data_IF_701485342281
#
_entry.id   IF_701485342281
#
_cell.length_a   1.000
_cell.length_b   1.000
_cell.length_c   1.000
_cell.angle_alpha   90.00
_cell.angle_beta   90.00
_cell.angle_gamma   90.00
#
_symmetry.space_group_name_H-M   'P 1'
#
loop_
_entity.id
_entity.type
_entity.pdbx_description
1 polymer ?
#
# COMPACT_ATOMS: atom_id res chain seq x y z
N UNK A 1 3.32 -31.08 108.43
CA UNK A 1 4.01 -30.32 107.90
C UNK A 1 4.59 -28.72 107.97
N UNK A 2 5.90 -29.02 108.13
CA UNK A 2 6.51 -27.53 108.43
C UNK A 2 6.41 -26.54 107.26
N UNK A 3 6.49 -25.58 108.34
CA UNK A 3 6.26 -24.08 107.35
C UNK A 3 7.04 -23.51 106.70
N UNK A 4 8.00 -24.23 106.53
CA UNK A 4 9.11 -23.94 105.58
C UNK A 4 8.88 -25.30 104.28
N UNK A 5 8.51 -26.12 104.45
CA UNK A 5 8.21 -27.25 103.27
C UNK A 5 7.01 -26.71 102.66
N UNK A 6 6.22 -26.01 103.26
CA UNK A 6 5.16 -25.56 102.56
C UNK A 6 5.40 -24.39 101.60
N UNK A 7 6.37 -23.61 101.77
CA UNK A 7 6.73 -22.35 100.95
C UNK A 7 7.88 -23.04 100.05
N UNK A 8 8.89 -23.59 100.37
CA UNK A 8 9.48 -24.35 99.43
C UNK A 8 8.71 -24.93 98.40
N UNK A 9 7.68 -25.78 98.47
CA UNK A 9 6.22 -26.33 97.78
C UNK A 9 5.86 -25.69 96.92
N UNK A 10 5.39 -24.23 96.99
CA UNK A 10 4.61 -23.52 96.77
C UNK A 10 5.30 -23.19 95.35
N UNK A 11 6.89 -22.84 96.08
CA UNK A 11 7.92 -21.75 95.19
C UNK A 11 8.19 -22.62 94.14
N UNK A 12 8.38 -24.26 94.03
CA UNK A 12 9.09 -25.21 92.82
C UNK A 12 7.29 -25.36 92.63
N UNK A 13 6.60 -25.33 92.63
CA UNK A 13 4.86 -25.72 91.99
C UNK A 13 4.59 -24.46 90.89
N UNK A 14 4.88 -22.85 91.82
CA UNK A 14 5.14 -21.55 90.80
C UNK A 14 6.15 -21.79 89.22
N UNK A 15 7.06 -21.92 90.43
CA UNK A 15 8.36 -22.32 88.70
C UNK A 15 7.80 -23.48 87.87
N UNK A 16 7.57 -24.15 88.51
CA UNK A 16 7.18 -25.24 87.45
C UNK A 16 5.77 -25.02 86.36
N UNK A 17 5.08 -23.84 87.50
CA UNK A 17 3.63 -23.68 86.22
C UNK A 17 4.62 -22.63 84.94
N UNK A 18 5.15 -21.68 85.40
CA UNK A 18 6.16 -20.65 84.74
C UNK A 18 6.40 -21.18 83.55
N UNK A 19 7.47 -22.59 83.77
CA UNK A 19 8.18 -23.30 82.67
C UNK A 19 7.06 -23.98 81.65
N UNK A 20 6.30 -24.59 82.59
CA UNK A 20 5.00 -24.97 81.79
C UNK A 20 4.37 -24.05 80.52
N UNK A 21 3.69 -22.44 81.01
CA UNK A 21 3.52 -21.52 80.25
C UNK A 21 4.56 -21.15 79.03
N UNK A 22 5.39 -20.88 79.67
CA UNK A 22 6.97 -20.73 78.36
C UNK A 22 7.26 -21.63 77.78
N UNK A 23 6.72 -23.13 77.28
CA UNK A 23 7.28 -24.06 76.68
C UNK A 23 5.73 -24.10 75.88
N UNK A 24 4.98 -24.12 76.39
CA UNK A 24 3.51 -23.80 75.65
C UNK A 24 3.64 -22.64 74.27
N UNK A 25 3.79 -21.42 75.55
CA UNK A 25 4.12 -20.01 74.22
C UNK A 25 5.33 -20.29 72.70
N UNK A 26 6.29 -21.15 73.56
CA UNK A 26 7.25 -21.41 72.47
C UNK A 26 6.84 -22.18 71.45
N UNK A 27 6.06 -23.30 72.05
CA UNK A 27 5.45 -23.95 70.77
C UNK A 27 4.36 -23.48 69.84
N UNK A 28 3.48 -22.58 70.05
CA UNK A 28 2.59 -21.53 69.10
C UNK A 28 3.10 -20.94 68.76
N UNK A 29 4.39 -20.23 69.21
CA UNK A 29 4.80 -19.30 68.10
C UNK A 29 6.24 -20.62 67.34
N UNK A 30 6.39 -21.37 67.45
CA UNK A 30 7.03 -22.08 66.67
C UNK A 30 5.84 -22.90 65.26
N UNK A 31 4.53 -22.94 65.99
CA UNK A 31 3.49 -23.44 64.65
C UNK A 31 2.95 -22.31 63.86
N UNK A 32 3.14 -21.17 64.22
CA UNK A 32 2.65 -19.52 63.50
C UNK A 32 3.75 -19.41 62.70
N UNK A 33 5.13 -19.30 62.91
CA UNK A 33 6.24 -19.03 62.26
C UNK A 33 6.42 -20.43 61.23
N UNK A 34 6.05 -21.86 61.21
CA UNK A 34 6.02 -22.49 60.73
C UNK A 34 4.78 -22.48 59.45
N UNK A 35 3.99 -22.16 59.74
CA UNK A 35 2.31 -21.76 58.86
C UNK A 35 2.68 -20.61 57.58
N UNK A 36 3.26 -19.47 58.81
CA UNK A 36 3.94 -18.68 57.85
C UNK A 36 5.03 -19.05 57.00
N UNK A 37 5.42 -19.81 56.67
CA UNK A 37 6.77 -20.07 56.14
C UNK A 37 7.60 -19.60 56.23
N UNK A 38 7.82 -18.95 57.73
CA UNK A 38 8.94 -18.51 57.84
C UNK A 38 10.36 -19.09 57.89
N UNK A 39 11.55 -18.22 57.94
CA UNK A 39 12.40 -19.03 58.84
C UNK A 39 12.53 -18.94 60.24
N UNK A 40 13.12 -20.30 60.33
CA UNK A 40 12.65 -20.87 62.28
C UNK A 40 14.38 -20.18 62.53
N UNK A 41 14.44 -19.59 63.51
CA UNK A 41 15.62 -18.64 63.91
C UNK A 41 14.91 -18.59 65.69
N UNK A 42 16.39 -18.94 66.44
CA UNK A 42 15.87 -18.66 67.85
C UNK A 42 15.79 -17.03 68.35
N UNK A 43 15.95 -16.27 67.37
CA UNK A 43 15.60 -14.63 67.89
C UNK A 43 14.23 -14.69 67.50
N UNK A 44 13.52 -15.40 66.73
CA UNK A 44 12.16 -14.78 65.69
C UNK A 44 11.21 -15.84 66.92
N UNK A 45 11.87 -16.97 67.15
CA UNK A 45 11.00 -17.73 68.23
C UNK A 45 10.23 -17.02 69.36
N UNK A 46 11.85 -16.52 70.06
CA UNK A 46 11.84 -15.69 71.04
C UNK A 46 10.70 -14.29 71.33
N UNK A 47 11.06 -13.69 69.95
CA UNK A 47 10.54 -12.48 70.23
C UNK A 47 8.69 -13.31 69.95
N UNK A 48 8.65 -13.31 68.97
CA UNK A 48 7.04 -14.36 68.67
C UNK A 48 6.44 -15.10 70.24
N UNK A 49 7.36 -15.82 70.82
CA UNK A 49 7.19 -16.39 71.73
C UNK A 49 7.13 -15.35 73.06
N UNK A 50 7.59 -14.39 73.25
CA UNK A 50 7.63 -13.17 74.22
C UNK A 50 8.59 -13.55 75.31
N UNK A 51 9.57 -14.63 75.09
CA UNK A 51 10.43 -15.51 76.12
C UNK A 51 11.86 -14.83 75.65
N UNK A 52 12.79 -14.60 76.76
CA UNK A 52 14.06 -14.20 76.47
C UNK A 52 14.65 -15.50 75.23
N UNK A 53 15.62 -15.14 74.74
CA UNK A 53 16.79 -16.18 73.85
C UNK A 53 17.42 -16.81 75.13
N UNK A 54 18.48 -16.13 76.03
CA UNK A 54 18.43 -17.02 77.11
C UNK A 54 17.93 -18.06 77.71
N UNK A 55 16.68 -18.08 78.05
CA UNK A 55 15.30 -18.99 78.20
C UNK A 55 15.42 -20.15 77.08
N UNK A 56 15.48 -19.96 75.56
CA UNK A 56 15.34 -21.20 74.55
C UNK A 56 16.64 -21.56 75.13
N UNK A 57 17.61 -21.50 75.50
CA UNK A 57 18.58 -21.79 75.51
C UNK A 57 19.41 -22.76 76.49
N UNK A 58 18.70 -22.35 77.98
CA UNK A 58 18.29 -22.61 79.50
C UNK A 58 17.74 -23.83 79.64
N UNK A 59 17.41 -24.72 78.59
CA UNK A 59 16.05 -26.02 78.37
C UNK A 59 16.55 -26.45 77.62
N UNK A 60 17.63 -27.88 77.57
CA UNK A 60 17.75 -28.25 76.62
C UNK A 60 16.58 -29.12 75.55
N UNK A 61 15.86 -29.21 76.10
CA UNK A 61 14.72 -30.14 75.64
C UNK A 61 13.79 -28.95 74.74
N UNK A 62 14.26 -27.39 74.76
CA UNK A 62 13.30 -26.79 73.70
C UNK A 62 14.16 -26.04 73.09
N UNK A 63 15.69 -26.26 73.29
CA UNK A 63 16.73 -26.09 71.84
C UNK A 63 16.88 -26.85 71.17
N UNK A 64 16.50 -28.31 71.60
CA UNK A 64 16.61 -29.43 71.18
C UNK A 64 15.98 -29.65 69.51
N UNK A 65 14.22 -29.73 69.93
CA UNK A 65 13.23 -29.11 69.55
C UNK A 65 13.26 -28.47 68.52
N UNK A 66 14.03 -27.28 68.81
CA UNK A 66 13.77 -26.03 67.91
C UNK A 66 15.11 -26.48 66.64
N UNK A 67 15.70 -26.80 66.88
CA UNK A 67 17.16 -27.42 65.90
C UNK A 67 16.73 -28.89 65.02
N UNK A 68 15.89 -29.36 65.55
CA UNK A 68 15.18 -30.90 64.28
C UNK A 68 14.74 -30.17 63.90
N UNK A 69 13.44 -28.85 64.35
CA UNK A 69 12.32 -28.17 63.19
C UNK A 69 13.43 -27.48 62.07
N UNK A 70 14.54 -26.49 62.30
CA UNK A 70 15.22 -26.08 61.85
C UNK A 70 16.36 -26.54 60.72
N UNK A 71 16.44 -28.27 61.06
CA UNK A 71 17.27 -29.04 60.38
C UNK A 71 16.62 -29.71 59.03
N UNK A 72 15.46 -29.66 59.26
CA UNK A 72 13.99 -30.20 58.73
C UNK A 72 14.03 -29.29 57.82
N UNK A 73 13.46 -28.20 57.67
CA UNK A 73 13.13 -27.00 56.94
C UNK A 73 14.94 -26.34 55.96
N UNK A 74 15.81 -27.20 56.33
CA UNK A 74 16.90 -26.56 55.36
C UNK A 74 17.19 -27.89 54.24
N UNK A 75 16.63 -29.10 55.17
CA UNK A 75 16.74 -30.56 54.29
C UNK A 75 15.61 -30.70 53.10
N UNK A 76 14.52 -30.01 53.62
CA UNK A 76 13.78 -29.61 52.75
C UNK A 76 14.03 -28.80 51.41
N UNK A 77 14.33 -27.43 51.90
CA UNK A 77 15.11 -26.20 51.61
C UNK A 77 15.90 -26.96 50.13
N UNK A 78 17.02 -27.73 50.49
CA UNK A 78 18.49 -28.44 49.93
C UNK A 78 17.20 -29.74 48.83
N UNK A 79 16.45 -30.48 48.98
CA UNK A 79 15.76 -31.09 48.03
C UNK A 79 15.16 -30.17 46.80
N UNK A 80 14.49 -29.37 47.39
CA UNK A 80 13.76 -28.40 46.01
C UNK A 80 14.94 -27.84 45.31
N UNK A 81 16.26 -27.77 45.82
CA UNK A 81 17.42 -26.61 45.33
C UNK A 81 18.29 -27.88 44.53
N UNK A 82 18.03 -28.89 44.03
CA UNK A 82 18.47 -30.16 43.70
C UNK A 82 17.97 -29.72 42.08
N UNK A 83 18.55 -29.53 40.59
CA UNK A 83 18.15 -29.52 39.89
C UNK A 83 18.01 -31.10 39.58
N UNK A 84 16.51 -31.33 39.38
CA UNK A 84 16.58 -33.07 39.07
C UNK A 84 17.05 -32.93 37.71
N UNK A 85 17.58 -33.78 37.09
CA UNK A 85 18.20 -34.14 36.00
C UNK A 85 16.95 -34.74 35.02
N UNK A 86 16.18 -33.71 34.40
CA UNK A 86 14.98 -34.41 33.25
C UNK A 86 15.21 -35.91 33.14
N UNK A 87 14.02 -36.60 33.21
CA UNK A 87 14.02 -37.99 32.68
C UNK A 87 14.00 -37.91 31.31
N UNK A 88 14.54 -38.87 30.39
CA UNK A 88 14.79 -39.22 28.97
C UNK A 88 13.67 -38.99 28.41
N UNK A 89 12.53 -38.95 29.04
CA UNK A 89 11.17 -38.97 28.41
C UNK A 89 10.76 -37.36 28.64
N UNK A 90 11.13 -37.17 29.50
CA UNK A 90 11.38 -35.37 29.16
C UNK A 90 11.53 -34.51 28.01
N UNK A 91 13.35 -35.06 28.44
CA UNK A 91 13.90 -34.47 27.32
C UNK A 91 13.29 -34.92 25.80
N UNK A 92 12.74 -36.09 25.59
CA UNK A 92 12.31 -36.26 24.23
C UNK A 92 11.14 -36.08 24.02
N UNK A 93 10.38 -35.43 24.72
CA UNK A 93 9.09 -34.29 24.80
C UNK A 93 9.48 -32.96 24.14
N UNK A 94 10.44 -32.46 25.28
CA UNK A 94 11.41 -30.99 24.68
C UNK A 94 11.71 -30.94 23.33
N UNK A 95 12.41 -32.08 22.32
CA UNK A 95 12.72 -32.23 21.72
C UNK A 95 11.81 -32.26 20.35
N UNK A 96 10.45 -32.96 20.59
CA UNK A 96 9.53 -33.02 20.03
C UNK A 96 8.87 -31.39 19.69
N UNK A 97 8.96 -31.02 21.32
CA UNK A 97 8.45 -29.93 20.99
C UNK A 97 9.17 -28.33 20.05
N UNK A 98 10.43 -28.57 20.20
CA UNK A 98 11.35 -27.62 19.44
C UNK A 98 11.29 -28.17 18.15
N UNK A 99 11.08 -29.31 17.94
CA UNK A 99 11.32 -30.08 16.39
C UNK A 99 10.17 -29.08 15.81
N UNK A 100 8.82 -29.11 16.28
CA UNK A 100 7.29 -28.52 16.17
C UNK A 100 7.63 -27.25 15.57
N UNK A 101 8.29 -26.50 17.03
CA UNK A 101 8.49 -24.87 17.04
C UNK A 101 9.21 -24.36 15.71
N UNK A 102 10.42 -25.32 15.38
CA UNK A 102 11.50 -25.17 14.22
C UNK A 102 10.49 -25.26 13.17
N UNK A 103 9.71 -26.30 12.44
CA UNK A 103 8.71 -26.20 11.55
C UNK A 103 8.26 -25.47 11.41
N UNK A 104 7.61 -24.87 12.07
CA UNK A 104 6.58 -23.67 12.31
C UNK A 104 6.90 -22.59 11.65
N UNK A 105 7.99 -22.03 12.25
CA UNK A 105 8.67 -20.82 12.23
C UNK A 105 9.39 -21.10 10.92
N UNK A 106 9.98 -22.16 10.49
CA UNK A 106 10.37 -21.95 9.09
C UNK A 106 9.18 -22.00 7.89
N UNK A 107 7.99 -22.62 8.65
CA UNK A 107 6.72 -22.85 7.34
C UNK A 107 6.39 -20.74 7.28
N UNK A 108 6.27 -20.09 8.54
CA UNK A 108 6.17 -18.99 8.47
C UNK A 108 7.08 -17.66 8.10
N UNK A 109 7.72 -17.96 8.47
CA UNK A 109 9.17 -17.45 7.32
C UNK A 109 9.20 -17.24 6.41
N UNK A 110 8.86 -18.84 5.30
CA UNK A 110 8.38 -18.99 3.54
C UNK A 110 7.19 -17.98 3.92
N UNK A 111 6.28 -18.39 4.68
CA UNK A 111 4.78 -17.37 3.94
C UNK A 111 5.43 -15.99 3.59
N UNK A 112 6.30 -15.37 4.78
CA UNK A 112 6.41 -13.79 5.04
C UNK A 112 7.07 -13.57 3.77
N UNK A 113 8.37 -14.59 3.37
CA UNK A 113 8.99 -14.05 2.33
C UNK A 113 7.92 -14.20 0.75
N UNK A 114 7.31 -15.10 1.14
CA UNK A 114 6.39 -15.40 0.07
C UNK A 114 5.48 -13.86 -0.50
N UNK A 115 5.05 -13.38 0.71
CA UNK A 115 3.90 -11.82 0.64
C UNK A 115 5.24 -10.75 0.26
N UNK A 116 5.89 -10.44 0.37
CA UNK A 116 6.94 -9.75 0.22
C UNK A 116 7.54 -9.47 -0.96
N UNK A 117 7.46 -10.45 -1.45
CA UNK A 117 8.32 -10.65 -2.94
C UNK A 117 7.40 -9.85 -3.60
N UNK A 118 5.44 -10.65 -2.96
CA UNK A 118 4.55 -10.38 -4.57
C UNK A 118 3.99 -8.51 -3.76
N UNK A 119 4.41 -8.20 -2.56
CA UNK A 119 4.40 -6.79 -2.60
C UNK A 119 5.18 -5.74 -2.83
N UNK A 120 6.36 -6.56 -3.07
CA UNK A 120 7.64 -5.76 -4.05
C UNK A 120 7.28 -6.39 -5.47
N UNK A 121 6.65 -6.88 -5.86
CA UNK A 121 6.28 -6.93 -7.78
C UNK A 121 5.17 -5.76 -7.67
N UNK A 122 4.06 -5.87 -6.68
CA UNK A 122 3.10 -5.09 -6.72
C UNK A 122 3.45 -3.37 -7.07
N UNK A 123 4.63 -3.00 -5.68
CA UNK A 123 5.41 -1.67 -5.88
C UNK A 123 5.74 -1.74 -6.94
N UNK A 124 6.64 -2.84 -7.56
CA UNK A 124 7.34 -2.43 -8.94
C UNK A 124 6.39 -1.69 -9.91
N UNK A 125 5.25 -2.31 -10.07
CA UNK A 125 4.29 -2.22 -10.87
C UNK A 125 3.57 -0.85 -10.68
N UNK A 126 3.07 -0.97 -9.40
CA UNK A 126 2.89 0.55 -9.26
C UNK A 126 3.67 2.33 -9.24
N UNK A 127 5.28 1.87 -9.07
CA UNK A 127 5.93 2.97 -9.79
C UNK A 127 5.54 2.94 -11.47
N UNK A 128 5.85 2.31 -11.96
CA UNK A 128 5.09 2.00 -13.61
C UNK A 128 4.01 3.10 -13.94
N UNK A 129 3.35 2.72 -13.11
CA UNK A 129 2.21 3.38 -13.67
C UNK A 129 2.00 4.85 -13.06
N UNK A 130 2.84 5.23 -11.96
CA UNK A 130 3.02 6.45 -11.32
C UNK A 130 3.50 7.18 -12.90
N UNK A 131 4.72 6.73 -12.80
CA UNK A 131 5.26 7.10 -13.91
C UNK A 131 4.64 7.38 -15.21
N UNK A 132 3.55 6.54 -16.14
CA UNK A 132 2.91 6.68 -17.13
C UNK A 132 2.17 7.93 -16.54
N UNK A 133 1.24 7.85 -15.44
CA UNK A 133 0.07 8.75 -14.96
C UNK A 133 1.05 10.09 -15.09
N UNK A 134 2.13 10.27 -14.81
CA UNK A 134 2.96 11.64 -14.45
C UNK A 134 3.23 12.13 -16.47
N UNK A 135 3.42 10.93 -17.32
CA UNK A 135 3.61 11.19 -18.87
C UNK A 135 2.33 11.80 -19.01
N UNK A 136 0.82 10.80 -18.98
CA UNK A 136 -0.40 11.34 -19.42
C UNK A 136 -0.65 13.23 -18.84
N UNK A 137 -0.41 12.80 -17.62
CA UNK A 137 -0.29 14.81 -17.06
C UNK A 137 0.19 15.16 -17.89
N UNK A 138 1.89 15.44 -17.97
CA UNK A 138 2.49 16.41 -18.60
C UNK A 138 1.75 16.54 -19.95
N UNK A 139 1.16 15.32 -21.10
CA UNK A 139 0.63 15.70 -22.28
C UNK A 139 -0.65 16.34 -22.20
N UNK A 140 -1.60 16.32 -21.28
CA UNK A 140 -2.79 16.89 -21.38
C UNK A 140 -2.65 18.24 -20.73
N UNK A 141 -1.42 18.37 -20.28
CA UNK A 141 -0.73 19.95 -19.98
C UNK A 141 -0.29 21.02 -21.40
N UNK A 142 0.22 19.96 -21.93
CA UNK A 142 0.63 20.57 -23.42
C UNK A 142 -0.89 20.75 -24.53
N UNK A 143 -1.44 19.78 -24.51
CA UNK A 143 -2.73 19.79 -25.09
C UNK A 143 -3.11 21.33 -24.97
N UNK A 144 -3.68 20.77 -23.01
CA UNK A 144 -4.34 22.38 -22.81
C UNK A 144 -3.65 23.46 -23.03
N UNK A 145 -2.17 23.71 -23.16
CA UNK A 145 -1.55 25.31 -24.02
C UNK A 145 -1.88 25.45 -25.27
N UNK A 146 -2.01 23.94 -25.79
CA UNK A 146 -1.94 24.26 -27.48
C UNK A 146 -3.73 24.71 -27.88
N UNK A 147 -4.41 23.97 -27.34
CA UNK A 147 -5.90 24.52 -27.41
C UNK A 147 -5.81 26.25 -26.75
N UNK A 148 -5.25 26.66 -25.96
CA UNK A 148 -5.35 27.62 -25.67
C UNK A 148 -4.74 28.84 -26.48
N UNK A 149 -4.09 27.94 -26.94
CA UNK A 149 -2.81 29.15 -28.13
C UNK A 149 -4.05 29.13 -29.07
N UNK A 150 -4.24 27.99 -29.80
CA UNK A 150 -5.46 28.11 -31.38
C UNK A 150 -6.34 28.54 -30.64
N UNK A 151 -7.22 28.75 -29.75
CA UNK A 151 -8.53 29.74 -29.39
C UNK A 151 -8.02 31.11 -29.44
N UNK A 152 -6.86 31.43 -29.16
CA UNK A 152 -6.42 32.88 -29.08
C UNK A 152 -5.90 33.25 -30.37
N UNK A 153 -5.64 32.00 -31.62
CA UNK A 153 -5.59 32.50 -33.06
C UNK A 153 -6.52 32.59 -33.30
N UNK A 154 -7.82 31.89 -33.37
CA UNK A 154 -9.11 31.66 -33.65
C UNK A 154 -9.49 33.01 -33.38
N UNK A 155 -10.32 33.78 -32.37
CA UNK A 155 -10.47 34.80 -31.74
C UNK A 155 -9.27 36.33 -32.80
N UNK A 156 -8.91 35.62 -32.84
CA UNK A 156 -7.71 36.77 -33.52
C UNK A 156 -8.17 37.09 -35.10
N UNK A 157 -8.66 35.30 -35.49
CA UNK A 157 -8.65 35.61 -36.96
C UNK A 157 -10.19 35.69 -37.03
N UNK A 158 -11.25 35.82 -36.46
CA UNK A 158 -12.62 36.26 -36.13
C UNK A 158 -12.74 37.55 -36.38
N UNK A 159 -11.75 38.38 -35.36
CA UNK A 159 -11.80 39.91 -35.07
C UNK A 159 -11.36 40.46 -36.46
N UNK A 160 -9.83 39.77 -37.23
CA UNK A 160 -9.86 40.25 -38.24
C UNK A 160 -10.91 39.90 -39.46
N UNK A 161 -11.36 39.35 -39.36
CA UNK A 161 -12.77 38.58 -40.52
C UNK A 161 -13.61 39.41 -40.56
N UNK A 162 -14.14 40.17 -38.89
CA UNK A 162 -15.31 40.81 -38.67
C UNK A 162 -14.99 42.21 -39.15
N UNK A 163 -13.75 42.71 -38.73
CA UNK A 163 -13.11 44.43 -38.82
C UNK A 163 -12.85 44.04 -40.78
N UNK A 164 -12.59 43.31 -41.63
CA UNK A 164 -12.96 43.15 -42.90
C UNK A 164 -14.44 43.38 -43.25
N UNK A 165 -15.07 42.73 -42.89
CA UNK A 165 -17.02 42.75 -43.18
C UNK A 165 -17.11 44.09 -42.91
N UNK A 166 -16.90 44.73 -41.81
CA UNK A 166 -17.13 46.31 -41.46
C UNK A 166 -17.04 47.33 -42.62
N UNK A 167 -15.30 47.04 -42.69
CA UNK A 167 -14.33 47.75 -43.54
C UNK A 167 -15.42 48.07 -45.41
N UNK A 168 -15.98 46.59 -45.36
CA UNK A 168 -16.71 45.98 -46.71
C UNK A 168 -18.37 46.82 -46.69
N UNK A 169 -18.83 47.17 -45.03
CA UNK A 169 -20.03 47.97 -45.22
C UNK A 169 -20.44 49.53 -45.18
N UNK A 170 -19.16 49.48 -44.83
CA UNK A 170 -19.23 51.19 -44.53
C UNK A 170 -18.13 52.14 -46.35
N UNK A 171 -18.08 51.06 -47.10
CA UNK A 171 -18.01 51.79 -48.61
C UNK A 171 -19.78 51.86 -49.06
N UNK A 172 -19.31 53.88 -48.75
CA UNK A 172 -20.94 54.32 -49.61
C UNK A 172 -21.10 53.57 -51.00
N UNK A 173 -22.45 53.62 -51.26
CA UNK A 173 -22.52 52.89 -52.94
C UNK A 173 -23.26 53.94 -53.66
N UNK A 174 -21.69 54.49 -53.93
CA UNK A 174 -21.80 55.03 -55.20
C UNK A 174 -20.60 55.69 -56.35
N UNK A 175 -20.80 55.16 -57.03
CA UNK A 175 -19.63 55.13 -58.20
C UNK A 175 -18.36 53.80 -58.38
N UNK A 176 -18.88 52.29 -59.09
CA UNK A 176 -17.86 52.40 -59.66
C UNK A 176 -18.81 52.13 -60.76
N UNK A 177 -19.08 53.11 -61.80
CA UNK A 177 -19.50 52.90 -63.34
C UNK A 177 -19.20 52.06 -63.92
N UNK A 178 -18.82 50.44 -63.74
CA UNK A 178 -17.92 49.67 -64.87
C UNK A 178 -19.28 48.80 -65.87
N UNK A 179 -19.85 49.23 -66.82
CA UNK A 179 -20.39 48.40 -67.71
C UNK A 179 -19.22 47.70 -68.34
N UNK A 180 -18.52 46.62 -67.37
CA UNK A 180 -18.07 45.49 -67.82
C UNK A 180 -19.08 44.05 -67.56
N UNK A 181 -19.83 43.48 -68.51
CA UNK A 181 -20.22 42.56 -68.62
C UNK A 181 -19.58 41.47 -67.79
N UNK A 182 -20.13 41.19 -66.47
CA UNK A 182 -19.25 40.04 -65.75
C UNK A 182 -19.82 39.23 -66.23
N UNK A 183 -18.88 38.37 -67.12
CA UNK A 183 -19.18 36.89 -67.65
C UNK A 183 -19.75 35.69 -66.27
N UNK A 184 -20.68 34.80 -66.52
CA UNK A 184 -20.88 33.82 -65.14
C UNK A 184 -20.35 33.51 -65.19
N UNK A 185 -18.98 33.51 -64.89
CA UNK A 185 -18.31 32.06 -64.69
C UNK A 185 -16.57 32.24 -63.78
N UNK A 186 -16.86 33.22 -63.09
CA UNK A 186 -15.54 33.53 -62.34
C UNK A 186 -15.57 32.99 -61.43
N UNK A 187 -16.34 32.72 -60.22
CA UNK A 187 -16.47 31.60 -59.09
C UNK A 187 -15.75 30.07 -59.66
N UNK A 188 -16.68 29.37 -60.16
CA UNK A 188 -15.94 28.26 -60.67
C UNK A 188 -14.92 28.10 -62.15
N UNK A 189 -14.03 29.28 -62.07
CA UNK A 189 -12.89 29.34 -62.68
C UNK A 189 -11.36 29.09 -61.46
N UNK A 190 -12.02 29.78 -60.35
CA UNK A 190 -11.02 29.46 -59.30
C UNK A 190 -10.64 28.26 -58.42
N UNK A 191 -11.93 27.46 -58.36
CA UNK A 191 -11.97 26.21 -57.95
C UNK A 191 -11.57 24.99 -58.98
N UNK A 192 -11.91 25.31 -60.27
CA UNK A 192 -11.23 24.41 -61.18
C UNK A 192 -9.66 24.90 -61.59
N UNK A 193 -9.27 25.77 -61.39
CA UNK A 193 -8.10 26.05 -61.22
C UNK A 193 -7.37 25.43 -60.41
N UNK A 194 -7.86 25.64 -58.62
CA UNK A 194 -7.19 24.48 -57.71
C UNK A 194 -7.68 23.02 -58.27
N UNK A 195 -8.72 22.78 -58.42
CA UNK A 195 -8.60 21.38 -58.78
C UNK A 195 -7.69 20.73 -60.04
N UNK A 196 -7.13 21.49 -61.01
CA UNK A 196 -6.67 20.85 -61.83
C UNK A 196 -5.16 20.92 -60.95
N UNK A 197 -4.53 21.97 -60.42
CA UNK A 197 -3.40 22.19 -59.77
C UNK A 197 -2.88 20.61 -58.89
N UNK A 198 -4.25 20.44 -58.31
CA UNK A 198 -4.34 19.22 -57.19
C UNK A 198 -4.38 17.86 -57.76
N UNK A 199 -4.49 17.82 -58.89
CA UNK A 199 -4.65 16.89 -60.22
C UNK A 199 -3.36 16.79 -60.75
N UNK A 200 -2.52 17.73 -60.73
CA UNK A 200 -1.70 17.53 -61.72
C UNK A 200 -0.78 17.30 -60.80
N UNK A 201 -0.56 17.84 -59.35
CA UNK A 201 0.20 17.47 -58.12
C UNK A 201 0.07 16.05 -58.22
N UNK A 202 -0.66 15.45 -57.95
CA UNK A 202 -1.05 13.52 -58.33
C UNK A 202 -0.41 12.99 -59.45
N UNK A 203 -0.18 14.04 -60.26
CA UNK A 203 0.09 12.55 -61.66
C UNK A 203 -0.89 12.06 -62.50
N UNK A 204 -2.31 13.28 -62.15
CA UNK A 204 -3.63 12.62 -62.97
C UNK A 204 -3.15 13.60 -63.61
N UNK A 205 -3.46 12.73 -65.66
CA UNK A 205 -3.62 13.56 -66.54
C UNK A 205 -5.38 13.43 -67.04
N UNK A 206 -5.98 14.93 -67.14
CA UNK A 206 -7.31 14.65 -67.51
C UNK A 206 -7.63 14.16 -68.57
N UNK A 207 -7.91 13.22 -68.69
CA UNK A 207 -8.83 12.31 -69.85
C UNK A 207 -10.73 12.98 -70.08
N UNK A 208 -10.88 12.63 -71.44
CA UNK A 208 -12.05 12.88 -71.72
C UNK A 208 -13.14 12.39 -70.89
N UNK A 209 -12.84 11.38 -70.63
CA UNK A 209 -13.93 10.34 -69.64
C UNK A 209 -14.04 11.25 -67.99
N UNK A 210 -12.85 11.45 -67.33
CA UNK A 210 -12.60 11.99 -66.32
C UNK A 210 -13.78 13.43 -65.83
N UNK A 211 -13.40 14.40 -66.95
CA UNK A 211 -13.89 15.43 -67.46
C UNK A 211 -15.84 15.05 -67.30
N UNK A 212 -16.35 14.52 -68.33
CA UNK A 212 -17.72 14.14 -68.32
C UNK A 212 -18.01 13.31 -67.09
N UNK A 213 -17.31 12.86 -65.89
CA UNK A 213 -17.25 12.35 -64.41
C UNK A 213 -17.57 13.62 -63.38
N UNK A 214 -16.78 14.48 -63.87
CA UNK A 214 -16.48 15.44 -62.97
C UNK A 214 -18.04 17.10 -63.42
N UNK A 215 -18.23 17.12 -64.34
CA UNK A 215 -19.30 17.38 -64.75
C UNK A 215 -20.64 16.94 -64.17
N UNK A 216 -20.64 15.68 -63.80
CA UNK A 216 -21.88 15.10 -63.28
C UNK A 216 -21.94 14.80 -62.08
N UNK A 217 -20.76 15.00 -61.11
CA UNK A 217 -20.64 14.74 -59.76
C UNK A 217 -20.36 16.26 -59.01
N UNK A 218 -20.53 16.28 -57.71
CA UNK A 218 -20.82 17.45 -56.99
C UNK A 218 -19.35 17.64 -56.47
N UNK A 219 -19.00 19.13 -56.12
CA UNK A 219 -17.44 19.62 -55.42
C UNK A 219 -16.94 18.58 -54.26
N UNK A 220 -17.70 18.43 -54.17
CA UNK A 220 -17.74 17.88 -52.34
C UNK A 220 -17.27 15.93 -52.59
N UNK A 221 -18.02 15.37 -53.22
CA UNK A 221 -17.89 13.64 -53.78
C UNK A 221 -16.01 13.78 -55.19
N UNK A 222 -15.82 15.12 -55.32
CA UNK A 222 -14.72 14.84 -56.14
C UNK A 222 -13.49 15.41 -55.27
N UNK A 223 -13.87 15.97 -54.17
CA UNK A 223 -12.71 16.53 -53.21
C UNK A 223 -12.76 15.29 -52.22
N UNK A 224 -13.52 14.35 -51.87
CA UNK A 224 -13.33 13.67 -51.04
C UNK A 224 -12.59 12.30 -51.36
N UNK A 225 -12.73 11.99 -53.18
CA UNK A 225 -12.59 10.96 -53.66
C UNK A 225 -10.87 11.19 -53.99
N UNK A 226 -10.53 12.79 -53.92
CA UNK A 226 -9.19 13.66 -53.93
C UNK A 226 -8.64 12.97 -52.73
N UNK A 227 -9.01 13.20 -51.35
CA UNK A 227 -8.46 12.72 -50.40
C UNK A 227 -8.16 11.34 -49.76
N UNK A 228 -9.14 9.96 -50.64
CA UNK A 228 -8.86 8.70 -50.09
C UNK A 228 -8.00 8.18 -51.35
N UNK A 229 -7.32 8.84 -52.31
CA UNK A 229 -6.46 8.73 -53.33
C UNK A 229 -5.21 8.90 -52.63
N UNK A 230 -5.15 10.18 -52.13
CA UNK A 230 -3.63 10.77 -51.41
C UNK A 230 -3.79 9.63 -50.45
N UNK A 231 -4.66 9.58 -49.60
CA UNK A 231 -4.54 8.37 -48.59
C UNK A 231 -3.96 6.99 -48.75
N UNK A 232 -4.35 6.76 -50.17
CA UNK A 232 -4.30 5.60 -50.75
C UNK A 232 -3.08 5.18 -51.41
N UNK A 233 -2.17 6.34 -51.88
CA UNK A 233 -1.23 6.43 -52.54
C UNK A 233 -0.03 6.10 -51.44
N UNK A 234 -0.18 6.84 -50.40
CA UNK A 234 0.40 7.18 -48.61
C UNK A 234 0.77 5.25 -48.11
N UNK A 235 -0.29 4.64 -48.15
CA UNK A 235 -0.13 3.30 -48.11
C UNK A 235 0.24 2.30 -49.20
N UNK A 236 0.36 2.43 -50.82
CA UNK A 236 0.58 2.00 -51.74
C UNK A 236 1.50 2.78 -52.77
N UNK A 237 2.65 2.82 -52.44
CA UNK A 237 3.47 3.62 -53.92
C UNK A 237 3.52 3.15 -55.42
N UNK A 238 3.04 2.29 -55.52
CA UNK A 238 3.46 1.81 -56.94
C UNK A 238 1.54 1.02 -57.98
N UNK A 239 1.45 2.06 -58.60
CA UNK A 239 -0.13 2.00 -59.11
C UNK A 239 0.12 1.93 -60.61
N UNK A 240 -0.56 1.27 -61.55
CA UNK A 240 0.23 1.53 -62.56
C UNK A 240 -0.62 2.62 -63.59
N UNK A 241 -2.15 2.91 -63.00
CA UNK A 241 -2.87 4.30 -63.55
C UNK A 241 -3.36 4.82 -62.43
N UNK A 242 -2.59 6.13 -62.05
CA UNK A 242 -3.56 6.76 -60.85
C UNK A 242 -4.81 7.54 -61.14
N UNK A 243 -4.94 7.64 -63.02
CA UNK A 243 -5.88 8.34 -63.37
C UNK A 243 -7.30 7.53 -62.87
N UNK A 244 -7.00 5.72 -63.69
CA UNK A 244 -7.73 5.08 -63.13
C UNK A 244 -8.64 4.66 -62.24
N UNK A 245 -7.42 4.74 -60.69
CA UNK A 245 -7.81 4.76 -58.93
C UNK A 245 -9.01 5.75 -58.95
N UNK A 246 -8.65 6.97 -59.67
CA UNK A 246 -9.32 8.33 -59.73
C UNK A 246 -11.04 8.65 -60.00
N UNK A 247 -10.74 8.01 -61.07
CA UNK A 247 -12.19 7.17 -61.98
C UNK A 247 -13.08 5.87 -60.56
N UNK A 248 -12.48 4.76 -60.57
CA UNK A 248 -12.59 4.21 -59.09
C UNK A 248 -13.37 5.08 -58.30
N UNK A 249 -12.57 5.80 -57.55
CA UNK A 249 -12.84 6.35 -56.81
C UNK A 249 -14.34 7.06 -56.89
N UNK A 250 -14.26 8.13 -58.16
CA UNK A 250 -15.42 9.14 -58.44
C UNK A 250 -16.85 8.44 -58.62
N UNK A 251 -16.47 6.76 -59.33
CA UNK A 251 -17.91 5.77 -59.77
C UNK A 251 -18.16 5.38 -58.08
N UNK A 252 -17.80 4.44 -57.63
CA UNK A 252 -17.79 3.69 -56.33
C UNK A 252 -17.39 5.01 -55.14
N UNK A 253 -17.49 6.31 -55.02
CA UNK A 253 -18.03 6.79 -54.16
C UNK A 253 -16.60 7.26 -52.77
N UNK A 254 -16.01 7.09 -53.04
CA UNK A 254 -14.80 6.79 -51.71
C UNK A 254 -14.22 7.89 -50.75
N UNK A 255 -14.73 7.76 -49.65
CA UNK A 255 -14.28 8.39 -48.48
C UNK A 255 -12.92 8.44 -47.92
N UNK A 256 -12.38 8.96 -47.71
CA UNK A 256 -11.09 9.26 -47.32
C UNK A 256 -11.27 8.22 -45.51
N UNK A 257 -10.56 7.24 -45.18
CA UNK A 257 -10.78 6.71 -44.38
C UNK A 257 -10.73 7.01 -42.29
N UNK A 258 -11.16 7.61 -41.92
CA UNK A 258 -11.18 8.26 -40.90
C UNK A 258 -10.38 7.12 -39.96
N UNK A 259 -9.12 6.61 -40.61
CA UNK A 259 -8.35 5.58 -39.18
C UNK A 259 -7.85 6.60 -38.49
N UNK A 260 -8.84 6.47 -37.11
CA UNK A 260 -8.25 7.02 -35.93
C UNK A 260 -6.88 5.68 -36.03
N UNK A 261 -5.52 6.08 -36.51
CA UNK A 261 -4.47 5.06 -36.32
C UNK A 261 -3.82 4.67 -34.66
N UNK A 262 -4.36 3.56 -34.64
CA UNK A 262 -3.73 3.24 -32.96
C UNK A 262 -2.32 3.80 -32.77
#
# INVERSE_FOLDING_TARGET
MNGKEKRIAKLNATQQQRKQDCIERTELAIHKLLKNDERLSFGNIAREANVSVSYLYKYPEVKDRIQEIRDKQVKQAKILTRPQTASEKSKQVIIQQLRSRIKMIEFEKKELKRQNEQMTGELYQLGIKLDLLDRIQQENMRQKSEIKILNLELERVRNEFLASQTNLREIPPETLLINQKFPPNFRESEVEEQLRMKLSSLGIKMNATLKKILESKTQLEIFNALLAIEEYLKSQPKIQSKAGLFRQALEEGWTPNFTDSE
#
